data_IF_492822909203
#
_entry.id   IF_492822909203
#
_cell.length_a   1.000
_cell.length_b   1.000
_cell.length_c   1.000
_cell.angle_alpha   90.00
_cell.angle_beta   90.00
_cell.angle_gamma   90.00
#
_symmetry.space_group_name_H-M   'P 1'
#
loop_
_entity.id
_entity.type
_entity.pdbx_description
1 polymer ?
#
# COMPACT_ATOMS: atom_id res chain seq x y z
N UNK A 1 -4.27 10.54 21.08
CA UNK A 1 -4.57 9.87 20.11
C UNK A 1 -5.72 9.26 20.21
N UNK A 2 -7.16 9.80 19.38
CA UNK A 2 -8.04 9.42 20.15
C UNK A 2 -8.32 7.83 19.35
N UNK A 3 -8.87 6.54 20.16
CA UNK A 3 -8.87 5.87 20.18
C UNK A 3 -9.29 4.83 19.31
N UNK A 4 -10.28 5.98 18.78
CA UNK A 4 -11.03 5.57 17.17
C UNK A 4 -10.86 5.96 15.86
N UNK A 5 -9.89 5.26 15.26
CA UNK A 5 -9.71 5.58 13.68
C UNK A 5 -10.25 4.41 13.06
N UNK A 6 -11.36 3.72 13.27
CA UNK A 6 -11.70 2.63 12.60
C UNK A 6 -12.77 3.03 11.74
N UNK A 7 -12.96 2.65 10.64
CA UNK A 7 -14.09 2.84 9.21
C UNK A 7 -14.99 2.72 10.00
N UNK A 8 -16.42 3.45 9.78
CA UNK A 8 -17.49 3.55 10.08
C UNK A 8 -17.68 1.88 9.27
N UNK A 9 -17.44 2.09 8.00
CA UNK A 9 -17.72 0.62 7.33
C UNK A 9 -16.87 -0.27 7.61
N UNK A 10 -17.19 -1.60 7.71
CA UNK A 10 -16.49 -2.73 8.38
C UNK A 10 -16.25 -3.57 7.01
N UNK A 11 -16.37 -3.31 5.90
CA UNK A 11 -16.93 -4.25 4.51
C UNK A 11 -16.77 -3.24 3.51
N UNK A 12 -16.43 -3.39 2.67
CA UNK A 12 -16.16 -2.92 1.32
C UNK A 12 -15.84 -4.11 -0.32
N UNK A 13 -16.85 -3.33 -1.30
CA UNK A 13 -16.38 -3.82 -2.23
C UNK A 13 -15.51 -3.38 -3.47
N UNK A 14 -14.38 -4.31 -3.79
CA UNK A 14 -13.47 -4.13 -5.19
C UNK A 14 -14.07 -4.74 -5.97
N UNK A 15 -14.37 -4.06 -7.13
CA UNK A 15 -14.38 -4.27 -8.65
C UNK A 15 -12.65 -4.38 -9.37
N UNK A 16 -13.13 -5.75 -9.93
CA UNK A 16 -11.41 -6.04 -10.42
C UNK A 16 -11.56 -6.77 -12.01
N UNK A 17 -10.36 -6.37 -12.47
CA UNK A 17 -10.75 -6.67 -13.88
C UNK A 17 -9.00 -7.10 -14.28
N UNK A 18 -8.69 -8.10 -15.03
CA UNK A 18 -6.94 -8.49 -15.42
C UNK A 18 -7.25 -8.74 -16.80
N UNK A 19 -6.39 -8.57 -16.77
CA UNK A 19 -5.71 -8.54 -18.61
C UNK A 19 -4.42 -9.12 -19.06
N UNK A 20 -4.00 -9.55 -19.98
CA UNK A 20 -2.78 -9.86 -20.29
C UNK A 20 -2.57 -9.70 -21.91
N UNK A 21 -1.25 -9.32 -22.09
CA UNK A 21 -1.22 -9.33 -23.62
C UNK A 21 -0.35 -9.91 -24.34
N UNK A 22 0.19 -11.04 -23.31
CA UNK A 22 1.84 -11.83 -23.67
C UNK A 22 2.69 -11.76 -23.10
N UNK A 23 2.93 -9.83 -22.84
CA UNK A 23 4.20 -9.68 -21.88
C UNK A 23 4.43 -8.60 -21.12
N UNK A 24 2.91 -8.29 -20.99
CA UNK A 24 2.45 -7.33 -19.63
C UNK A 24 1.02 -8.13 -19.24
N UNK A 25 0.74 -7.48 -17.47
CA UNK A 25 -0.48 -7.58 -16.83
C UNK A 25 -1.04 -6.45 -16.61
N UNK A 26 -2.61 -6.25 -17.08
CA UNK A 26 -2.89 -5.25 -16.63
C UNK A 26 -4.07 -5.80 -15.47
N UNK A 27 -4.14 -4.36 -14.67
CA UNK A 27 -5.45 -4.79 -13.67
C UNK A 27 -6.54 -3.03 -13.98
N UNK A 28 -7.24 -3.20 -13.99
CA UNK A 28 -8.39 -2.54 -13.32
C UNK A 28 -9.10 -2.42 -12.32
N UNK A 29 -9.22 -1.45 -11.25
CA UNK A 29 -9.88 -1.54 -9.79
C UNK A 29 -10.47 -0.65 -9.91
N UNK A 30 -11.57 -0.81 -8.96
CA UNK A 30 -12.75 0.23 -8.97
C UNK A 30 -13.38 0.17 -7.80
N UNK A 31 -13.41 1.06 -6.84
CA UNK A 31 -14.07 0.80 -5.19
C UNK A 31 -15.12 2.54 -5.10
N UNK A 32 -15.95 2.53 -4.22
CA UNK A 32 -16.64 3.71 -3.76
C UNK A 32 -15.51 4.09 -2.59
N UNK A 33 -15.45 5.55 -2.90
CA UNK A 33 -14.83 6.48 -2.42
C UNK A 33 -15.96 7.89 -2.35
N UNK A 34 -16.78 8.61 -1.71
CA UNK A 34 -17.89 9.20 -2.01
C UNK A 34 -16.99 10.75 -1.25
N UNK A 35 -16.07 10.51 -0.38
CA UNK A 35 -15.12 11.65 0.22
C UNK A 35 -13.91 11.71 -0.42
N UNK A 36 -14.14 13.18 -1.07
CA UNK A 36 -13.08 13.91 -1.36
C UNK A 36 -11.63 14.25 -0.62
N UNK A 37 -10.65 14.63 -1.70
CA UNK A 37 -9.65 14.79 -0.16
C UNK A 37 -8.70 13.39 -0.77
N UNK A 38 -8.97 12.14 -1.26
CA UNK A 38 -7.67 11.22 -0.87
C UNK A 38 -6.57 11.80 -1.91
N UNK A 39 -6.40 12.44 -2.63
CA UNK A 39 -4.60 12.71 -3.08
C UNK A 39 -4.05 13.34 -2.21
N UNK A 40 -5.14 14.04 -1.16
CA UNK A 40 -4.02 14.67 -0.09
C UNK A 40 -2.90 13.42 1.16
N UNK A 41 -1.62 14.28 1.27
CA UNK A 41 -0.56 13.76 1.92
C UNK A 41 -0.41 14.77 3.22
N UNK A 42 1.01 13.97 4.33
CA UNK A 42 1.03 14.92 4.80
C UNK A 42 1.86 16.43 4.45
N UNK A 43 1.54 17.82 5.26
CA UNK A 43 2.09 18.89 4.42
C UNK A 43 2.68 19.44 5.75
N UNK A 44 3.44 20.35 5.47
CA UNK A 44 3.85 21.41 6.46
C UNK A 44 3.32 22.81 6.78
N UNK A 45 3.20 23.49 7.57
CA UNK A 45 2.55 24.44 7.37
C UNK A 45 2.87 25.49 8.39
N UNK A 46 2.90 26.64 7.68
CA UNK A 46 3.45 27.61 8.68
C UNK A 46 2.08 27.80 9.51
N UNK A 47 2.67 27.60 10.91
CA UNK A 47 1.57 28.07 12.02
C UNK A 47 2.21 28.66 12.88
N UNK A 48 1.37 29.62 13.41
CA UNK A 48 2.20 30.49 14.77
C UNK A 48 3.81 30.92 14.71
N UNK A 49 3.92 31.27 13.91
CA UNK A 49 5.04 32.30 13.51
C UNK A 49 6.08 30.86 13.13
N UNK A 50 5.50 29.31 13.00
CA UNK A 50 6.70 28.59 12.77
C UNK A 50 6.02 27.41 11.54
N UNK A 51 6.96 26.67 10.95
CA UNK A 51 6.97 25.70 10.47
C UNK A 51 6.31 24.26 10.90
N UNK A 52 5.44 23.18 11.26
CA UNK A 52 4.89 22.33 12.13
C UNK A 52 4.47 21.52 10.64
N UNK A 53 4.89 20.33 11.16
CA UNK A 53 4.77 19.03 10.19
C UNK A 53 3.03 18.70 10.83
N UNK A 54 2.22 18.76 10.00
CA UNK A 54 0.83 18.17 10.01
C UNK A 54 0.41 16.79 9.00
N UNK A 55 0.35 16.25 10.12
CA UNK A 55 0.10 14.79 9.36
C UNK A 55 -0.56 14.02 9.94
N UNK A 56 -1.36 13.10 9.79
CA UNK A 56 -2.32 11.54 10.36
C UNK A 56 -3.24 12.66 10.97
N UNK A 57 -4.64 12.99 10.68
CA UNK A 57 -5.65 11.89 10.47
C UNK A 57 -6.05 12.08 9.15
N UNK A 58 -6.63 11.02 8.87
CA UNK A 58 -7.60 10.90 7.45
C UNK A 58 -8.42 12.01 7.18
N UNK A 59 -8.69 12.10 5.42
CA UNK A 59 -9.41 13.88 5.47
C UNK A 59 -10.22 14.21 5.85
N UNK A 60 -11.23 12.92 6.01
CA UNK A 60 -12.56 12.85 6.25
C UNK A 60 -12.66 12.52 7.95
N UNK A 61 -12.04 12.28 8.67
CA UNK A 61 -12.65 12.10 9.85
C UNK A 61 -12.53 13.66 10.76
N UNK A 62 -13.10 14.63 9.85
CA UNK A 62 -13.51 15.82 10.41
C UNK A 62 -14.33 16.17 11.31
N UNK A 63 -14.10 16.51 12.47
CA UNK A 63 -14.68 16.55 14.31
C UNK A 63 -14.02 17.22 15.54
N UNK A 64 -12.46 16.94 15.42
CA UNK A 64 -11.52 17.34 16.15
C UNK A 64 -10.95 18.55 16.04
N UNK A 65 -10.90 19.43 16.53
CA UNK A 65 -10.30 20.70 16.26
C UNK A 65 -8.73 20.51 16.47
N UNK A 66 -8.03 19.46 17.06
CA UNK A 66 -6.79 19.37 17.37
C UNK A 66 -6.63 17.83 15.87
N UNK A 67 -7.06 18.17 15.37
CA UNK A 67 -7.03 17.54 13.77
C UNK A 67 -6.07 18.58 12.70
N UNK A 68 -5.14 18.62 12.30
CA UNK A 68 -4.39 18.83 11.21
C UNK A 68 -4.03 18.48 9.96
N UNK A 69 -3.97 17.16 10.24
CA UNK A 69 -3.18 16.14 8.75
C UNK A 69 -3.88 15.50 7.81
N UNK A 70 -3.36 15.22 7.08
CA UNK A 70 -3.74 14.64 6.06
C UNK A 70 -3.10 12.70 5.73
N UNK A 71 -3.92 12.39 5.54
CA UNK A 71 -3.16 11.25 4.46
C UNK A 71 -4.26 10.33 3.39
N UNK A 72 -3.49 9.95 2.30
CA UNK A 72 -3.50 9.41 0.94
C UNK A 72 -4.61 8.31 0.95
N UNK A 73 -5.47 7.96 -0.24
CA UNK A 73 -6.01 6.83 -0.51
C UNK A 73 -4.87 5.85 -1.16
N UNK A 74 -4.98 4.60 -1.15
CA UNK A 74 -3.84 4.07 -1.44
C UNK A 74 -4.76 2.37 -1.82
N UNK A 75 -4.52 1.67 -3.09
CA UNK A 75 -5.01 0.70 -3.23
C UNK A 75 -3.11 -0.41 -3.52
N UNK A 76 -2.95 -1.53 -2.75
CA UNK A 76 -2.20 -2.06 -2.92
C UNK A 76 -2.58 -4.02 -2.79
N UNK A 77 -1.85 -4.84 -2.92
CA UNK A 77 -2.29 -6.18 -3.55
C UNK A 77 -1.18 -7.04 -3.24
N UNK A 78 -0.65 -8.46 -2.63
CA UNK A 78 -0.04 -8.84 -2.83
C UNK A 78 0.25 -10.31 -3.90
N UNK A 79 0.94 -10.45 -4.29
CA UNK A 79 1.34 -11.44 -5.31
C UNK A 79 1.97 -12.65 -4.60
N UNK A 80 2.06 -13.74 -5.14
CA UNK A 80 2.78 -14.96 -4.69
C UNK A 80 2.75 -16.00 -5.73
N UNK A 81 3.95 -17.35 -6.42
CA UNK A 81 3.68 -18.36 -6.93
C UNK A 81 3.44 -18.99 -6.22
N UNK A 82 3.20 -19.04 -5.17
CA UNK A 82 2.77 -20.55 -4.14
C UNK A 82 3.42 -21.14 -3.23
N UNK A 83 4.85 -20.50 -3.58
CA UNK A 83 5.81 -20.72 -2.47
C UNK A 83 5.59 -19.89 -1.05
N UNK A 84 4.85 -19.11 -0.86
CA UNK A 84 4.47 -18.82 0.52
C UNK A 84 3.72 -20.00 1.27
N UNK A 85 4.15 -20.84 1.93
CA UNK A 85 3.28 -21.72 2.64
C UNK A 85 2.28 -20.65 3.33
N UNK A 86 1.15 -21.35 3.69
CA UNK A 86 -0.05 -20.48 3.84
C UNK A 86 -1.17 -19.20 3.49
N UNK A 87 -0.10 -18.90 2.55
CA UNK A 87 -0.77 -17.12 2.24
C UNK A 87 -2.17 -17.25 1.61
N UNK A 88 -2.11 -18.86 0.35
CA UNK A 88 -3.90 -19.12 -0.17
C UNK A 88 -4.66 -19.02 0.81
N UNK A 89 -4.27 -19.50 2.46
CA UNK A 89 -5.42 -19.43 3.55
C UNK A 89 -5.80 -18.45 4.21
N UNK A 90 -4.64 -17.45 4.63
CA UNK A 90 -4.27 -16.59 5.37
C UNK A 90 -3.80 -15.59 4.85
N UNK A 91 -3.96 -15.23 3.43
CA UNK A 91 -3.54 -13.76 2.66
C UNK A 91 -2.73 -12.89 3.32
N UNK A 92 -3.02 -11.33 3.22
CA UNK A 92 -2.27 -10.39 4.32
C UNK A 92 -2.31 -11.11 5.46
N UNK A 93 -3.42 -11.58 6.66
CA UNK A 93 -2.85 -11.73 8.16
C UNK A 93 -1.93 -12.53 8.35
N UNK A 94 -1.50 -13.07 7.69
CA UNK A 94 0.12 -14.41 7.82
C UNK A 94 1.07 -13.66 7.86
N UNK A 95 0.92 -11.91 7.45
CA UNK A 95 2.35 -10.81 7.25
C UNK A 95 2.17 -10.15 8.91
N UNK A 96 0.96 -10.15 9.75
CA UNK A 96 1.08 -9.34 10.94
C UNK A 96 1.07 -9.56 11.94
N UNK A 97 2.06 -9.82 12.79
CA UNK A 97 2.88 -10.42 13.83
C UNK A 97 2.69 -9.19 15.28
N UNK A 98 2.71 -9.51 16.62
CA UNK A 98 2.87 -9.07 17.75
C UNK A 98 4.09 -8.58 17.23
N UNK A 99 4.22 -6.80 18.30
CA UNK A 99 5.48 -6.09 18.07
C UNK A 99 5.07 -5.69 16.55
N UNK A 100 4.61 -6.02 15.96
CA UNK A 100 5.07 -4.22 14.62
C UNK A 100 3.90 -3.19 14.97
N UNK A 101 4.30 -1.87 14.53
CA UNK A 101 4.04 -0.85 14.76
C UNK A 101 2.37 -0.78 14.10
N UNK A 102 2.08 0.17 15.36
CA UNK A 102 0.75 0.46 15.43
C UNK A 102 -0.32 -0.97 16.01
N UNK A 103 0.36 -1.70 16.06
CA UNK A 103 -0.39 -2.48 17.00
C UNK A 103 -0.39 -2.37 18.35
N UNK A 104 -1.18 -2.81 19.38
CA UNK A 104 -1.19 -2.67 20.87
C UNK A 104 -0.05 -2.95 21.72
N UNK A 105 0.53 -4.01 21.05
CA UNK A 105 1.78 -4.70 21.30
C UNK A 105 2.92 -4.08 20.27
N UNK A 106 2.65 -3.06 20.17
CA UNK A 106 4.37 -2.09 19.14
C UNK A 106 5.62 -2.00 20.09
N UNK A 107 6.83 -2.86 19.29
CA UNK A 107 7.51 -2.79 20.39
C UNK A 107 8.48 -1.41 20.57
N UNK A 108 9.26 -1.41 21.41
CA UNK A 108 9.76 0.10 21.22
C UNK A 108 10.44 -0.04 20.54
N UNK A 109 11.16 1.46 19.55
CA UNK A 109 12.33 1.64 18.82
C UNK A 109 13.44 1.30 19.55
N UNK A 110 13.77 1.67 20.58
CA UNK A 110 15.39 0.99 21.10
C UNK A 110 15.13 -0.38 21.19
N UNK A 111 14.44 -1.29 21.64
CA UNK A 111 14.23 -2.71 21.34
C UNK A 111 14.37 -3.17 19.99
N UNK A 112 13.74 -2.20 18.72
CA UNK A 112 14.20 -2.66 17.54
C UNK A 112 16.01 -2.11 17.11
N UNK A 113 15.90 -1.11 17.53
CA UNK A 113 17.56 -0.08 17.16
C UNK A 113 18.48 -1.78 18.26
N UNK A 114 18.14 -2.16 19.26
CA UNK A 114 19.22 -3.11 19.38
C UNK A 114 19.22 -4.65 18.83
N UNK A 115 17.91 -5.05 18.07
CA UNK A 115 18.12 -5.97 17.76
C UNK A 115 19.30 -6.10 16.32
N UNK A 116 20.04 -7.17 16.57
CA UNK A 116 21.13 -7.33 15.52
C UNK A 116 20.66 -7.36 13.87
N UNK A 117 19.75 -7.86 14.36
CA UNK A 117 18.82 -7.91 12.43
C UNK A 117 18.25 -6.68 11.95
N UNK A 118 17.23 -5.77 12.79
CA UNK A 118 16.81 -5.02 11.74
C UNK A 118 17.48 -3.60 12.71
N UNK A 119 17.52 -3.35 13.63
CA UNK A 119 18.62 -2.64 14.00
C UNK A 119 19.93 -2.37 13.51
N UNK A 120 21.09 -3.35 13.47
CA UNK A 120 22.55 -3.37 13.31
C UNK A 120 22.87 -3.90 11.57
N UNK A 121 21.93 -4.21 11.29
CA UNK A 121 22.25 -4.68 9.67
C UNK A 121 20.56 -3.94 9.11
N UNK A 122 19.19 -3.91 9.13
CA UNK A 122 18.43 -3.29 8.44
C UNK A 122 18.10 -1.33 8.71
N UNK A 123 18.71 -0.89 9.57
CA UNK A 123 18.86 0.55 10.46
C UNK A 123 17.64 1.02 10.36
N UNK A 124 16.59 -0.44 10.82
CA UNK A 124 15.15 0.15 11.55
C UNK A 124 15.20 0.07 13.14
N UNK A 125 14.39 1.14 13.44
CA UNK A 125 13.51 1.51 14.71
C UNK A 125 11.91 1.39 14.86
N UNK A 126 11.71 0.48 13.49
CA UNK A 126 9.96 0.02 14.12
C UNK A 126 9.93 -1.63 13.71
N UNK A 127 9.50 -2.15 13.60
CA UNK A 127 9.11 -3.79 13.15
C UNK A 127 7.83 -3.11 11.90
N UNK A 128 8.31 -3.80 11.11
CA UNK A 128 6.56 -4.22 9.99
C UNK A 128 6.69 -5.02 9.20
N UNK A 129 5.67 -5.80 8.46
CA UNK A 129 4.70 -6.99 8.08
C UNK A 129 6.83 -7.59 7.71
N UNK A 130 6.07 -8.94 8.32
CA UNK A 130 7.06 -10.29 7.81
C UNK A 130 6.41 -11.73 7.82
N UNK A 131 7.38 -12.44 6.97
CA UNK A 131 6.93 -13.72 7.17
C UNK A 131 7.37 -14.74 8.23
N UNK A 132 6.32 -15.28 8.74
CA UNK A 132 6.55 -16.53 9.64
C UNK A 132 7.82 -17.53 9.27
N UNK A 133 8.07 -17.62 8.20
CA UNK A 133 8.76 -18.51 7.31
C UNK A 133 10.21 -17.76 7.10
N UNK A 134 10.25 -16.71 7.51
CA UNK A 134 11.48 -15.93 7.87
C UNK A 134 11.98 -16.08 9.27
N UNK A 135 11.61 -16.35 10.14
CA UNK A 135 11.85 -16.35 11.33
C UNK A 135 12.08 -18.26 11.60
N UNK A 136 12.72 -18.65 12.39
CA UNK A 136 13.07 -19.68 12.95
C UNK A 136 11.92 -20.51 13.69
N UNK A 137 11.53 -22.15 13.02
CA UNK A 137 10.63 -23.00 13.83
C UNK A 137 9.45 -23.54 12.37
N UNK A 138 8.66 -23.66 12.85
CA UNK A 138 7.86 -24.15 11.85
C UNK A 138 7.60 -23.08 10.55
N UNK A 139 6.68 -22.91 9.88
CA UNK A 139 6.07 -22.60 9.13
C UNK A 139 5.22 -21.39 9.13
N UNK A 140 4.54 -21.67 10.27
CA UNK A 140 3.65 -20.93 11.01
C UNK A 140 4.17 -19.82 12.26
N UNK A 141 5.44 -20.27 12.94
CA UNK A 141 6.30 -19.28 14.09
C UNK A 141 6.76 -18.36 13.50
N UNK A 142 6.47 -17.37 13.99
CA UNK A 142 6.85 -16.10 13.34
C UNK A 142 7.42 -15.25 14.92
N UNK A 143 8.40 -15.91 15.19
CA UNK A 143 8.79 -14.32 16.24
C UNK A 143 10.40 -13.61 15.55
N UNK A 144 9.60 -12.19 15.88
CA UNK A 144 10.74 -11.59 15.20
C UNK A 144 12.33 -11.85 15.64
N UNK A 145 12.51 -11.99 17.14
CA UNK A 145 13.49 -12.26 17.78
C UNK A 145 14.58 -13.25 17.21
N UNK A 146 14.10 -14.12 16.26
CA UNK A 146 14.74 -15.30 16.12
C UNK A 146 14.28 -15.56 14.10
N UNK A 147 14.77 -14.25 13.74
CA UNK A 147 15.03 -14.23 12.18
C UNK A 147 15.83 -15.22 11.24
N UNK A 148 15.86 -15.70 11.02
CA UNK A 148 16.84 -16.58 9.97
C UNK A 148 17.98 -15.69 9.64
N UNK A 149 19.24 -16.67 9.62
CA UNK A 149 20.43 -15.90 8.94
C UNK A 149 20.59 -15.27 7.78
N UNK A 150 20.90 -14.15 7.15
CA UNK A 150 21.21 -13.82 5.87
C UNK A 150 21.30 -14.87 4.88
N UNK A 151 21.84 -15.84 4.99
CA UNK A 151 22.37 -16.37 3.75
C UNK A 151 21.22 -17.08 3.25
N UNK A 152 20.80 -17.44 4.35
CA UNK A 152 19.19 -18.76 4.61
C UNK A 152 18.03 -17.30 3.99
N UNK A 153 18.22 -16.46 4.67
CA UNK A 153 17.05 -15.72 3.85
C UNK A 153 17.26 -15.27 2.21
N UNK A 154 18.65 -14.74 2.17
CA UNK A 154 18.91 -14.58 0.80
C UNK A 154 18.55 -16.16 -0.31
N UNK A 155 18.74 -17.01 -0.12
CA UNK A 155 18.35 -18.38 -0.46
C UNK A 155 16.60 -18.76 -0.93
N UNK A 156 16.20 -18.29 0.18
CA UNK A 156 14.54 -18.22 -0.15
C UNK A 156 14.66 -17.24 -0.83
N UNK A 157 14.99 -16.26 -0.69
CA UNK A 157 14.79 -14.94 -1.98
C UNK A 157 15.24 -15.32 -2.99
N UNK A 158 15.82 -16.25 -3.24
CA UNK A 158 16.07 -16.65 -4.94
C UNK A 158 15.56 -18.16 -5.09
N UNK A 159 14.80 -18.84 -4.06
CA UNK A 159 13.92 -19.39 -4.85
C UNK A 159 12.26 -19.02 -4.88
N UNK A 160 12.17 -17.48 -4.85
CA UNK A 160 10.82 -16.88 -4.90
C UNK A 160 10.00 -16.77 -3.60
N UNK A 161 10.40 -17.28 -2.56
CA UNK A 161 9.59 -17.45 -0.84
C UNK A 161 9.62 -16.09 -0.52
N UNK A 162 9.27 -14.59 -1.50
CA UNK A 162 7.83 -13.42 -0.16
C UNK A 162 7.51 -13.28 -1.37
N UNK A 163 6.69 -12.28 -0.61
CA UNK A 163 5.45 -11.87 -1.11
C UNK A 163 5.75 -10.44 -1.45
N UNK A 164 5.51 -10.24 -3.16
CA UNK A 164 5.01 -9.16 -4.29
C UNK A 164 4.31 -8.71 -3.59
N UNK A 165 4.73 -7.04 -3.60
CA UNK A 165 3.49 -5.92 -2.73
C UNK A 165 4.08 -4.35 -3.40
N UNK A 166 3.02 -4.37 -4.52
CA UNK A 166 2.54 -3.48 -5.07
C UNK A 166 1.50 -2.60 -4.75
N UNK A 167 2.04 -1.10 -4.77
CA UNK A 167 1.20 0.04 -4.23
C UNK A 167 0.58 0.99 -4.83
N UNK A 168 -0.44 1.76 -5.43
CA UNK A 168 -1.01 2.51 -5.86
C UNK A 168 -1.01 3.66 -4.79
N UNK A 169 -0.68 4.58 -4.88
CA UNK A 169 -0.80 6.23 -4.04
C UNK A 169 -0.84 7.14 -4.43
N UNK A 170 -2.17 7.70 -4.67
CA UNK A 170 -3.13 8.83 -4.63
C UNK A 170 -2.25 9.67 -4.61
N UNK A 171 -0.90 10.40 -3.85
CA UNK A 171 0.05 11.18 -3.42
C UNK A 171 0.70 10.94 -4.24
N UNK A 172 1.97 9.80 -3.73
CA UNK A 172 3.25 9.65 -3.42
C UNK A 172 3.51 8.83 -4.99
N UNK A 173 3.17 8.50 -5.52
CA UNK A 173 2.99 7.56 -6.71
C UNK A 173 2.50 8.06 -7.83
N UNK A 174 0.85 8.34 -7.95
CA UNK A 174 -0.12 8.78 -8.90
C UNK A 174 0.46 9.92 -9.89
N UNK A 175 0.88 10.81 -9.33
CA UNK A 175 1.04 12.23 -10.15
C UNK A 175 2.26 12.01 -10.88
N UNK A 176 3.58 10.98 -10.88
CA UNK A 176 4.25 10.76 -11.42
C UNK A 176 4.02 9.62 -13.13
N UNK A 177 2.50 8.73 -12.46
CA UNK A 177 2.66 7.45 -12.98
C UNK A 177 3.12 5.85 -12.56
N UNK A 178 3.29 6.00 -11.80
CA UNK A 178 3.65 4.97 -11.26
C UNK A 178 3.68 4.35 -10.01
N UNK A 179 3.18 2.89 -9.84
CA UNK A 179 2.89 2.72 -8.50
C UNK A 179 4.39 2.84 -7.47
N UNK A 180 4.62 2.16 -6.20
CA UNK A 180 5.13 2.42 -5.50
C UNK A 180 5.53 0.40 -5.31
N UNK A 181 6.89 -0.14 -5.44
CA UNK A 181 7.18 -1.21 -5.27
C UNK A 181 7.80 -1.70 -3.83
N UNK A 182 7.25 -3.05 -3.16
CA UNK A 182 7.48 -3.39 -2.24
C UNK A 182 7.66 -4.69 -1.95
N UNK A 183 8.44 -5.61 -1.48
CA UNK A 183 8.17 -6.90 -0.84
C UNK A 183 8.49 -7.24 0.53
N UNK A 184 7.84 -8.28 0.90
CA UNK A 184 7.66 -9.10 2.07
C UNK A 184 8.44 -10.51 2.46
N UNK A 185 9.37 -10.31 3.05
CA UNK A 185 10.17 -11.42 3.72
C UNK A 185 10.27 -11.45 5.23
N UNK A 186 11.43 -11.06 5.38
CA UNK A 186 12.40 -10.94 6.87
C UNK A 186 12.14 -9.47 7.41
N UNK A 187 11.26 -8.43 6.43
CA UNK A 187 10.85 -7.18 6.69
C UNK A 187 9.88 -6.81 5.56
N UNK A 188 9.62 -5.50 5.48
CA UNK A 188 8.51 -5.20 4.19
C UNK A 188 9.37 -4.23 4.01
N UNK A 189 10.50 -4.86 3.09
CA UNK A 189 11.07 -3.74 1.83
C UNK A 189 10.79 -3.49 0.88
N UNK A 190 11.48 -2.33 0.65
CA UNK A 190 10.95 -1.91 -0.61
C UNK A 190 12.41 -2.07 -1.77
N UNK A 191 11.51 -2.23 -2.98
CA UNK A 191 11.99 -3.08 -4.08
C UNK A 191 13.90 -2.14 -4.31
N UNK A 192 14.73 -2.76 -4.88
CA UNK A 192 15.97 -1.85 -5.51
C UNK A 192 15.80 -1.00 -6.18
N UNK A 193 16.45 0.18 -6.00
CA UNK A 193 16.35 1.49 -6.84
C UNK A 193 16.25 2.74 -6.51
N UNK A 194 15.01 3.77 -6.61
CA UNK A 194 14.75 4.92 -6.34
C UNK A 194 13.38 4.82 -6.27
N UNK A 195 13.12 4.93 -5.14
CA UNK A 195 11.06 5.47 -5.07
C UNK A 195 10.75 6.63 -5.93
N UNK A 196 9.12 6.33 -6.12
CA UNK A 196 8.14 7.71 -6.67
C UNK A 196 8.52 8.87 -6.05
N UNK A 197 9.13 9.02 -4.66
CA UNK A 197 8.81 9.99 -3.56
C UNK A 197 10.40 10.06 -2.73
N UNK A 198 10.81 11.47 -1.91
CA UNK A 198 11.52 11.68 -0.88
C UNK A 198 10.73 12.03 0.16
N UNK A 199 11.14 13.02 0.82
CA UNK A 199 11.00 13.51 2.17
C UNK A 199 11.70 14.84 2.38
N UNK A 200 11.32 15.85 2.21
CA UNK A 200 11.99 17.01 2.43
C UNK A 200 11.91 17.46 3.56
N UNK A 201 13.27 17.69 4.11
CA UNK A 201 13.76 18.45 5.10
C UNK A 201 13.31 19.64 5.69
N UNK A 202 12.96 20.18 6.62
CA UNK A 202 12.43 21.55 7.35
C UNK A 202 13.31 21.76 8.71
N UNK A 203 13.17 23.60 8.77
CA UNK A 203 13.43 23.67 9.76
C UNK A 203 12.07 24.97 10.61
N UNK A 204 11.99 24.94 11.97
CA UNK A 204 10.69 25.27 12.16
C UNK A 204 10.94 26.90 11.78
N UNK A 205 11.91 27.40 11.86
CA UNK A 205 12.09 29.47 11.31
C UNK A 205 12.84 29.28 10.28
N UNK A 206 13.41 28.68 9.50
CA UNK A 206 13.28 28.77 8.08
C UNK A 206 13.09 28.08 6.75
N UNK A 207 12.29 27.29 7.17
CA UNK A 207 11.13 26.51 6.42
C UNK A 207 11.57 25.44 5.57
N UNK A 208 10.59 25.08 4.79
CA UNK A 208 11.22 23.68 3.99
C UNK A 208 12.12 23.62 2.91
N UNK A 209 12.60 22.88 2.29
CA UNK A 209 13.53 22.89 0.73
C UNK A 209 13.02 23.44 -0.13
N UNK A 210 11.91 22.82 -0.48
CA UNK A 210 10.96 23.20 -1.56
C UNK A 210 9.93 23.84 -1.40
N UNK A 211 9.29 24.64 -2.54
CA UNK A 211 7.45 24.90 -2.38
C UNK A 211 7.14 24.70 -3.83
N UNK A 212 5.96 25.17 -3.88
CA UNK A 212 5.23 24.83 -5.30
C UNK A 212 5.54 26.33 -5.99
N UNK A 213 6.04 26.48 -7.44
CA UNK A 213 6.43 27.45 -8.61
C UNK A 213 5.05 28.09 -8.15
N UNK A 214 5.33 29.65 -8.30
CA UNK A 214 4.30 30.33 -7.62
C UNK A 214 3.51 31.14 -8.96
N UNK A 215 4.21 31.00 -10.22
CA UNK A 215 3.63 30.74 -11.44
C UNK A 215 2.66 29.71 -11.49
N UNK A 216 2.32 28.74 -10.77
CA UNK A 216 1.37 27.67 -10.91
C UNK A 216 1.00 27.72 -10.40
N UNK A 217 1.01 27.75 -8.67
CA UNK A 217 0.10 27.81 -7.40
C UNK A 217 0.55 29.19 -6.75
N UNK A 218 0.00 29.94 -6.91
CA UNK A 218 -0.67 31.80 -6.20
C UNK A 218 -0.26 31.34 -5.06
N UNK A 219 1.33 32.00 -4.34
CA UNK A 219 1.57 32.30 -2.88
C UNK A 219 2.19 31.40 -2.45
N UNK A 220 2.69 30.53 -3.69
CA UNK A 220 4.09 29.27 -4.03
C UNK A 220 3.38 27.98 -2.57
N UNK A 221 2.38 28.25 -2.37
CA UNK A 221 1.87 26.84 -1.19
C UNK A 221 -0.04 27.03 -1.23
N UNK A 222 -0.26 25.63 -0.96
CA UNK A 222 -1.97 25.36 -0.59
C UNK A 222 -2.53 26.41 0.38
N UNK A 223 -3.55 26.30 0.80
CA UNK A 223 -3.93 27.14 2.10
C UNK A 223 -4.42 26.00 3.12
N UNK A 224 -4.13 25.94 4.21
CA UNK A 224 -4.51 24.86 5.18
C UNK A 224 -5.72 24.89 5.56
N UNK A 225 -6.32 26.19 5.87
CA UNK A 225 -8.12 26.52 5.95
C UNK A 225 -8.64 26.03 4.81
N UNK A 226 -8.43 26.17 3.77
CA UNK A 226 -9.15 25.72 2.27
C UNK A 226 -9.27 24.04 2.37
N UNK A 227 -8.14 23.30 2.98
CA UNK A 227 -7.96 21.76 2.63
C UNK A 227 -8.82 21.31 3.55
N UNK A 228 -8.81 21.77 5.19
CA UNK A 228 -9.97 21.71 6.35
C UNK A 228 -11.21 21.69 5.88
N UNK A 229 -11.53 22.84 5.09
CA UNK A 229 -13.07 23.38 4.63
C UNK A 229 -13.30 21.93 3.71
N UNK A 230 -12.54 21.36 3.30
CA UNK A 230 -12.58 20.47 1.74
C UNK A 230 -12.68 20.93 0.34
N UNK A 231 -11.98 21.74 0.46
CA UNK A 231 -11.69 22.59 -0.75
C UNK A 231 -10.39 22.10 -1.26
N UNK A 232 -10.20 21.10 -1.87
CA UNK A 232 -8.95 20.22 -2.78
C UNK A 232 -8.82 21.13 -3.93
N UNK A 233 -7.59 20.75 -4.37
CA UNK A 233 -7.16 21.06 -5.68
C UNK A 233 -7.44 19.86 -6.32
N UNK A 234 -8.16 19.99 -7.32
CA UNK A 234 -8.77 19.00 -8.04
C UNK A 234 -7.83 17.85 -8.67
N UNK A 235 -8.39 16.70 -8.46
CA UNK A 235 -7.34 15.44 -8.54
C UNK A 235 -7.01 15.10 -10.51
N UNK A 236 -5.59 15.08 -10.50
CA UNK A 236 -4.98 15.65 -11.73
C UNK A 236 -4.69 16.79 -12.44
N UNK A 237 -4.95 17.75 -11.49
CA UNK A 237 -4.05 19.13 -12.05
C UNK A 237 -3.19 19.76 -11.98
N UNK A 238 -2.45 18.68 -11.22
CA UNK A 238 -1.12 18.65 -10.58
C UNK A 238 -0.68 19.44 -9.78
N UNK A 239 -1.82 20.40 -9.34
CA UNK A 239 -1.42 21.47 -8.42
C UNK A 239 -1.65 20.83 -6.60
N UNK A 240 -1.31 19.39 -6.17
CA UNK A 240 -1.97 18.59 -5.40
C UNK A 240 -0.29 18.11 -4.55
N UNK A 241 0.40 18.16 -5.74
CA UNK A 241 1.54 17.40 -5.29
C UNK A 241 2.65 18.32 -5.87
N UNK A 242 4.08 17.91 -5.10
CA UNK A 242 5.47 18.31 -5.55
C UNK A 242 6.28 17.65 -6.26
N UNK A 243 5.61 17.85 -7.98
CA UNK A 243 6.45 17.28 -8.74
C UNK A 243 7.49 17.83 -9.47
N UNK A 244 8.70 17.46 -10.18
CA UNK A 244 9.71 18.15 -10.93
C UNK A 244 9.13 19.73 -11.59
N UNK A 245 7.81 19.69 -12.49
CA UNK A 245 7.47 20.25 -13.35
C UNK A 245 6.77 21.57 -12.53
N UNK A 246 6.41 21.89 -11.08
CA UNK A 246 5.87 22.72 -10.32
C UNK A 246 6.29 23.19 -8.92
N UNK A 247 7.90 22.64 -9.03
CA UNK A 247 8.10 22.99 -8.34
C UNK A 247 9.73 23.81 -8.13
N UNK A 248 9.90 24.54 -6.47
CA UNK A 248 11.05 25.51 -6.60
C UNK A 248 11.75 25.77 -5.40
N UNK A 249 12.77 25.93 -4.87
CA UNK A 249 13.05 26.17 -3.94
C UNK A 249 12.40 27.39 -2.86
N UNK A 250 12.53 26.73 -1.91
CA UNK A 250 11.58 27.54 -0.90
C UNK A 250 12.16 29.46 -0.89
N UNK A 251 11.29 29.91 -1.04
CA UNK A 251 11.10 31.79 -0.62
C UNK A 251 10.12 31.89 0.26
N UNK A 252 10.52 32.30 1.29
CA UNK A 252 10.30 32.82 2.95
C UNK A 252 9.25 34.13 2.29
N UNK A 253 9.65 34.88 0.93
CA UNK A 253 8.80 36.18 1.09
C UNK A 253 7.81 36.11 0.10
N UNK A 254 7.88 34.41 -0.55
CA UNK A 254 6.37 33.89 -1.17
C UNK A 254 5.41 33.24 -0.20
N UNK A 255 6.17 32.17 0.64
CA UNK A 255 5.45 31.28 1.05
C UNK A 255 5.14 31.16 2.29
N UNK A 256 5.66 31.91 2.82
CA UNK A 256 5.45 32.31 4.28
C UNK A 256 4.84 33.26 5.19
N UNK A 257 3.34 32.23 4.82
CA UNK A 257 2.46 33.17 5.49
C UNK A 257 1.29 32.06 6.39
N UNK A 258 0.65 32.79 7.28
CA UNK A 258 0.19 32.02 8.13
C UNK A 258 -1.33 30.82 8.03
N UNK A 259 -1.17 29.67 7.70
CA UNK A 259 -1.80 28.89 7.21
C UNK A 259 -0.91 28.36 5.86
N UNK A 260 -0.62 28.80 5.58
CA UNK A 260 0.88 28.43 4.30
C UNK A 260 0.90 26.70 4.39
N UNK A 261 0.40 25.87 3.01
CA UNK A 261 0.79 24.38 3.44
C UNK A 261 1.73 23.85 2.32
N UNK A 262 2.79 22.98 2.27
CA UNK A 262 3.80 22.63 1.45
C UNK A 262 3.69 20.92 1.68
N UNK A 263 2.91 20.38 0.56
CA UNK A 263 3.24 18.93 0.41
C UNK A 263 4.98 18.21 1.03
N UNK A 264 5.33 17.57 1.80
CA UNK A 264 6.49 17.30 2.72
C UNK A 264 7.21 16.18 2.02
N UNK A 265 6.52 15.66 0.87
CA UNK A 265 7.09 14.71 -0.13
C UNK A 265 6.88 14.66 -1.72
N UNK A 266 8.54 15.81 -2.08
CA UNK A 266 8.47 16.05 -3.02
C UNK A 266 8.67 14.51 -3.77
N UNK A 267 7.92 14.63 -5.95
CA UNK A 267 7.77 13.41 -6.26
C UNK A 267 9.02 13.23 -7.32
N UNK A 268 9.27 12.65 -7.64
CA UNK A 268 10.22 11.91 -8.43
C UNK A 268 10.12 10.96 -9.57
N UNK A 269 10.41 10.50 -10.77
CA UNK A 269 10.43 9.48 -11.64
C UNK A 269 11.16 8.35 -10.73
N UNK A 270 10.74 7.30 -10.91
CA UNK A 270 11.35 5.65 -9.71
C UNK A 270 12.41 5.56 -11.07
N UNK A 271 13.13 4.32 -10.34
CA UNK A 271 14.46 3.31 -11.21
C UNK A 271 14.33 1.81 -10.85
N UNK A 272 14.77 1.50 -11.56
CA UNK A 272 15.39 -0.03 -10.54
C UNK A 272 13.34 -0.64 -10.58
N UNK A 273 13.79 -1.84 -9.67
CA UNK A 273 12.73 -2.52 -9.87
C UNK A 273 11.42 -1.60 -8.87
N UNK A 274 11.96 -1.00 -8.51
CA UNK A 274 10.73 0.34 -7.92
C UNK A 274 10.20 1.12 -8.70
N UNK A 275 10.20 0.77 -10.30
CA UNK A 275 9.53 1.67 -11.03
C UNK A 275 8.83 0.19 -12.19
N UNK A 276 9.18 -1.21 -11.54
CA UNK A 276 8.56 -2.19 -12.64
C UNK A 276 6.91 -1.67 -13.12
N UNK A 277 6.49 -1.25 -12.00
CA UNK A 277 4.70 -0.75 -12.30
C UNK A 277 4.31 0.72 -12.55
N UNK A 278 3.42 0.67 -13.32
CA UNK A 278 3.37 1.86 -14.58
C UNK A 278 1.82 1.83 -13.80
N UNK A 279 1.34 2.80 -12.73
CA UNK A 279 -0.01 3.30 -12.61
C UNK A 279 -0.65 4.73 -12.59
N UNK A 280 -1.73 4.81 -12.68
CA UNK A 280 -3.46 5.66 -12.58
C UNK A 280 -3.84 5.35 -12.02
N UNK A 281 -4.24 6.17 -11.88
CA UNK A 281 -5.77 6.43 -10.90
C UNK A 281 -6.48 7.72 -11.22
N UNK A 282 -8.19 7.79 -11.12
CA UNK A 282 -9.10 8.79 -11.74
C UNK A 282 -10.07 8.87 -10.52
N UNK A 283 -10.33 9.87 -9.93
CA UNK A 283 -11.71 9.64 -8.77
C UNK A 283 -12.22 10.57 -9.31
N UNK A 284 -13.84 10.13 -9.69
CA UNK A 284 -15.18 10.43 -10.13
C UNK A 284 -15.99 11.24 -9.61
N UNK A 285 -15.57 11.56 -8.06
CA UNK A 285 -16.77 11.83 -7.74
C UNK A 285 -17.17 11.25 -6.29
N UNK A 286 -17.45 9.80 -7.26
CA UNK A 286 -17.63 8.65 -6.09
C UNK A 286 -17.20 7.48 -5.64
N UNK A 287 -16.11 7.42 -6.48
CA UNK A 287 -15.08 5.97 -6.68
C UNK A 287 -13.44 6.43 -7.43
N UNK A 288 -12.70 5.69 -6.82
CA UNK A 288 -11.66 5.46 -7.55
C UNK A 288 -11.63 4.51 -8.60
N UNK A 289 -11.21 5.01 -9.86
CA UNK A 289 -10.78 4.52 -10.79
C UNK A 289 -9.11 3.71 -11.03
N UNK A 290 -8.87 3.03 -10.88
CA UNK A 290 -7.20 2.84 -10.63
C UNK A 290 -6.73 1.39 -12.05
N UNK A 291 -6.04 1.68 -12.08
CA UNK A 291 -4.91 1.34 -13.74
C UNK A 291 -3.52 0.80 -12.95
N UNK A 292 -3.03 -0.13 -13.23
CA UNK A 292 -1.85 -0.77 -12.69
C UNK A 292 -1.41 -1.61 -14.08
N UNK A 293 -0.22 -1.80 -14.21
CA UNK A 293 0.51 -2.26 -15.32
C UNK A 293 1.76 -2.78 -15.08
N UNK A 294 2.57 -3.78 -14.88
CA UNK A 294 4.04 -4.32 -15.38
C UNK A 294 4.15 -5.17 -16.61
N UNK A 295 5.54 -5.48 -16.82
CA UNK A 295 6.18 -6.65 -17.72
C UNK A 295 5.40 -8.35 -16.60
N UNK A 296 5.38 -9.17 -17.33
CA UNK A 296 4.91 -10.47 -17.03
C UNK A 296 6.18 -11.17 -16.17
N UNK A 297 7.06 -10.59 -16.85
CA UNK A 297 8.35 -11.15 -16.28
C UNK A 297 9.69 -9.90 -16.21
N UNK A 298 9.71 -9.78 -15.45
CA UNK A 298 10.58 -8.64 -15.00
C UNK A 298 12.20 -8.63 -14.85
N UNK A 299 13.31 -7.78 -15.01
CA UNK A 299 14.68 -7.82 -14.30
C UNK A 299 15.02 -8.24 -13.63
N UNK A 300 14.04 -7.98 -12.63
CA UNK A 300 14.19 -7.76 -11.15
C UNK A 300 13.77 -9.37 -10.10
N UNK A 301 14.07 -10.71 -10.34
CA UNK A 301 12.91 -11.94 -10.23
C UNK A 301 13.55 -11.93 -8.47
N UNK A 302 14.54 -11.11 -8.10
CA UNK A 302 14.42 -11.14 -6.36
C UNK A 302 13.63 -10.30 -6.11
N UNK A 303 12.91 -9.38 -6.14
CA UNK A 303 12.28 -8.10 -5.97
C UNK A 303 10.32 -8.18 -6.17
N UNK A 304 10.38 -9.25 -7.17
CA UNK A 304 9.14 -9.10 -8.44
C UNK A 304 8.90 -10.46 -8.57
N UNK A 305 7.93 -10.89 -8.03
CA UNK A 305 6.96 -12.08 -8.35
C UNK A 305 7.35 -12.40 -9.92
N UNK A 306 7.69 -13.55 -10.54
CA UNK A 306 7.94 -13.38 -12.17
C UNK A 306 6.57 -14.40 -12.39
N UNK A 307 5.78 -14.00 -14.00
CA UNK A 307 4.63 -14.31 -14.15
C UNK A 307 4.97 -14.80 -15.62
N UNK A 308 3.93 -15.73 -15.75
CA UNK A 308 4.24 -16.45 -17.01
C UNK A 308 2.66 -16.80 -17.66
N UNK A 309 2.36 -16.72 -19.15
CA UNK A 309 1.21 -16.81 -19.62
C UNK A 309 0.84 -18.44 -19.56
N UNK A 310 -0.16 -18.73 -19.11
CA UNK A 310 -0.81 -20.36 -18.49
C UNK A 310 -0.88 -20.96 -17.23
N UNK A 311 0.21 -20.35 -16.03
CA UNK A 311 0.44 -20.36 -15.15
C UNK A 311 -0.84 -20.29 -14.02
N UNK A 312 -1.08 -20.00 -12.83
CA UNK A 312 -1.75 -19.69 -11.48
C UNK A 312 -0.35 -19.32 -10.56
N UNK A 313 -1.58 -18.03 -10.07
CA UNK A 313 -0.74 -17.31 -9.23
C UNK A 313 -1.42 -16.90 -8.02
N UNK A 314 -1.13 -16.67 -6.45
CA UNK A 314 -1.91 -16.03 -5.70
C UNK A 314 -1.69 -14.72 -5.68
N UNK A 315 -3.10 -14.24 -5.42
CA UNK A 315 -3.45 -12.92 -5.11
C UNK A 315 -3.88 -12.07 -3.80
N UNK A 316 -4.08 -11.08 -3.21
CA UNK A 316 -4.82 -10.54 -2.40
C UNK A 316 -4.72 -9.66 -2.14
N UNK A 317 -5.81 -8.54 -2.20
CA UNK A 317 -5.89 -6.81 -2.40
C UNK A 317 -6.31 -6.41 -1.10
N UNK A 318 -5.73 -5.12 -0.83
CA UNK A 318 -6.08 -4.41 0.43
C UNK A 318 -6.28 -2.69 -0.41
N UNK A 319 -7.52 -1.92 0.43
CA UNK A 319 -8.05 -0.84 0.33
C UNK A 319 -7.49 0.22 1.62
N UNK A 320 -7.02 1.25 1.19
CA UNK A 320 -6.75 2.42 2.23
C UNK A 320 -7.45 3.50 2.12
N UNK A 321 -8.06 4.27 2.93
CA UNK A 321 -9.14 5.19 2.84
C UNK A 321 -8.68 6.41 3.85
N UNK A 322 -7.23 7.15 3.45
CA UNK A 322 -7.01 8.00 3.58
C UNK A 322 -6.18 7.76 5.00
N UNK A 323 -6.32 6.40 5.27
CA UNK A 323 -5.67 6.39 6.37
C UNK A 323 -3.94 6.00 6.55
N UNK A 324 -3.54 6.04 7.56
CA UNK A 324 -2.33 5.44 7.68
C UNK A 324 -2.27 4.30 8.34
N UNK A 325 -0.87 3.50 8.42
CA UNK A 325 -1.27 2.40 9.40
C UNK A 325 -2.11 1.61 9.03
N UNK A 326 -3.08 0.78 10.21
CA UNK A 326 -3.66 -0.52 9.96
C UNK A 326 -4.39 -0.07 9.66
N UNK A 327 -5.51 0.93 9.31
CA UNK A 327 -6.95 0.83 9.23
C UNK A 327 -6.95 1.21 7.76
N UNK A 328 -7.69 -0.12 7.34
CA UNK A 328 -7.87 -0.30 6.01
C UNK A 328 -8.85 -1.49 5.65
N UNK A 329 -8.81 -2.33 4.32
CA UNK A 329 -9.55 -3.47 4.19
C UNK A 329 -9.11 -4.04 3.34
N UNK A 330 -9.03 -5.50 4.24
CA UNK A 330 -8.26 -6.50 2.88
C UNK A 330 -9.04 -7.41 2.58
N UNK A 331 -8.85 -8.18 1.35
CA UNK A 331 -9.28 -9.09 0.62
C UNK A 331 -8.43 -10.66 1.64
N UNK A 332 -9.30 -11.27 1.00
CA UNK A 332 -8.80 -13.21 1.13
C UNK A 332 -7.84 -13.09 -0.33
N UNK A 333 -7.30 -14.34 -0.09
CA UNK A 333 -6.75 -14.42 -1.51
C UNK A 333 -7.23 -14.97 -2.69
N UNK A 334 -7.53 -14.99 -3.72
CA UNK A 334 -7.60 -15.71 -4.75
C UNK A 334 -6.61 -16.17 -5.73
N UNK A 335 -7.09 -17.24 -6.31
CA UNK A 335 -6.01 -17.86 -7.49
C UNK A 335 -5.91 -17.15 -8.76
N UNK A 336 -5.12 -16.73 -9.56
CA UNK A 336 -5.06 -15.82 -10.47
C UNK A 336 -4.14 -16.64 -11.37
N UNK A 337 -5.44 -16.72 -12.65
CA UNK A 337 -4.96 -17.43 -13.42
C UNK A 337 -4.19 -16.48 -14.70
N UNK A 338 -3.15 -16.80 -15.54
CA UNK A 338 -2.64 -15.98 -16.46
C UNK A 338 -2.90 -16.42 -17.93
N UNK A 339 -4.30 -15.86 -18.36
CA UNK A 339 -4.72 -16.82 -19.71
C UNK A 339 -5.35 -18.10 -19.73
N UNK A 340 -5.43 -18.65 -18.08
CA UNK A 340 -6.13 -19.98 -17.58
C UNK A 340 -6.86 -19.86 -16.76
N UNK A 341 -7.67 -21.09 -16.61
CA UNK A 341 -8.97 -20.46 -15.69
C UNK A 341 -8.23 -21.14 -14.34
N UNK A 342 -8.16 -20.95 -13.46
CA UNK A 342 -7.60 -22.01 -12.11
C UNK A 342 -8.92 -22.76 -11.58
N UNK A 343 -8.19 -23.96 -11.01
CA UNK A 343 -9.12 -24.68 -9.92
C UNK A 343 -9.60 -23.66 -9.40
N UNK A 344 -10.92 -23.64 -8.72
CA UNK A 344 -11.32 -23.15 -7.67
C UNK A 344 -11.35 -24.03 -5.95
N UNK A 345 -10.85 -22.80 -5.24
CA UNK A 345 -10.43 -23.21 -3.96
C UNK A 345 -11.69 -23.98 -3.47
N UNK A 346 -11.14 -25.08 -2.41
CA UNK A 346 -12.67 -25.91 -1.59
C UNK A 346 -13.22 -24.79 -0.57
N UNK A 347 -12.64 -24.26 -0.18
CA UNK A 347 -13.08 -23.06 0.71
C UNK A 347 -12.07 -21.61 0.18
N UNK A 348 -12.33 -20.40 0.04
CA UNK A 348 -12.17 -19.19 -0.50
C UNK A 348 -12.91 -18.78 -1.72
N UNK A 349 -12.35 -17.64 -1.98
CA UNK A 349 -13.24 -16.99 -2.73
C UNK A 349 -12.65 -17.21 -4.31
N UNK A 350 -13.78 -17.36 -5.42
CA UNK A 350 -13.66 -17.87 -6.69
C UNK A 350 -12.08 -17.14 -7.57
N UNK A 351 -12.01 -18.00 -8.23
CA UNK A 351 -10.77 -17.59 -8.95
C UNK A 351 -10.87 -16.42 -10.06
N UNK A 352 -10.01 -15.66 -9.88
CA UNK A 352 -9.08 -14.52 -11.22
C UNK A 352 -8.88 -15.02 -12.56
N UNK A 353 -9.03 -14.41 -13.24
CA UNK A 353 -8.70 -15.03 -15.09
C UNK A 353 -7.85 -13.67 -15.37
N UNK A 354 -6.50 -13.19 -15.41
CA UNK A 354 -6.33 -12.55 -16.55
C UNK A 354 -6.42 -12.64 -17.84
N UNK A 355 -7.61 -11.72 -18.90
CA UNK A 355 -7.55 -12.33 -19.82
C UNK A 355 -6.89 -11.83 -21.04
N UNK A 356 -6.40 -13.09 -21.85
CA UNK A 356 -5.99 -12.36 -23.21
C UNK A 356 -6.12 -11.30 -24.16
N UNK A 357 -5.36 -10.05 -24.22
CA UNK A 357 -6.20 -9.39 -25.35
C UNK A 357 -4.57 -8.95 -26.00
N UNK A 358 -5.44 -8.40 -27.58
CA UNK A 358 -4.61 -7.75 -28.00
C UNK A 358 -3.68 -6.38 -27.42
N UNK A 359 -2.48 -7.00 -27.92
CA UNK A 359 -1.26 -5.69 -27.53
C UNK A 359 -1.43 -4.55 -26.77
N UNK A 360 -1.35 -4.09 -25.82
CA UNK A 360 -1.72 -3.22 -25.08
C UNK A 360 -0.45 -2.67 -24.03
N UNK A 361 0.71 -2.03 -24.77
CA UNK A 361 1.40 -1.03 -23.83
C UNK A 361 1.50 -0.15 -22.60
N UNK A 362 0.03 0.47 -22.50
CA UNK A 362 -0.93 1.07 -21.11
C UNK A 362 -2.06 0.14 -20.95
N UNK A 363 -2.30 0.18 -19.39
CA UNK A 363 -3.56 -0.27 -19.21
C UNK A 363 -4.54 0.60 -19.96
N UNK A 364 -4.42 2.11 -20.49
CA UNK A 364 -5.55 2.80 -21.60
C UNK A 364 -5.85 2.13 -22.65
N UNK A 365 -4.49 1.53 -23.17
CA UNK A 365 -5.08 0.67 -24.63
C UNK A 365 -5.87 -1.00 -24.30
N UNK A 366 -6.54 -1.21 -23.25
CA UNK A 366 -7.28 -2.46 -23.40
C UNK A 366 -8.98 -1.98 -23.20
N UNK A 367 -9.60 -2.50 -23.66
CA UNK A 367 -10.91 -2.64 -24.10
C UNK A 367 -11.28 -3.40 -22.65
N UNK A 368 -11.50 -2.50 -21.49
CA UNK A 368 -12.00 -2.89 -20.21
C UNK A 368 -13.58 -3.27 -20.39
N UNK A 369 -14.38 -2.41 -21.16
CA UNK A 369 -15.66 -3.00 -20.93
C UNK A 369 -16.00 -4.46 -21.69
N UNK A 370 -15.46 -4.85 -22.20
CA UNK A 370 -15.38 -6.40 -23.00
C UNK A 370 -15.04 -7.08 -21.98
N UNK A 371 -14.18 -6.96 -21.02
CA UNK A 371 -13.84 -7.88 -20.08
C UNK A 371 -14.30 -7.99 -18.62
N UNK A 372 -14.80 -9.32 -18.07
CA UNK A 372 -15.56 -9.81 -17.00
C UNK A 372 -15.09 -8.81 -15.69
N UNK A 373 -15.85 -8.30 -14.65
CA UNK A 373 -15.53 -7.99 -13.61
C UNK A 373 -15.98 -8.38 -12.63
N UNK A 374 -14.85 -8.44 -11.80
CA UNK A 374 -15.15 -9.85 -10.26
C UNK A 374 -15.03 -8.70 -9.39
N UNK A 375 -15.84 -8.92 -8.64
CA UNK A 375 -16.32 -8.13 -7.41
C UNK A 375 -15.87 -8.72 -5.92
N UNK A 376 -14.96 -8.28 -5.61
CA UNK A 376 -14.28 -8.94 -4.53
C UNK A 376 -14.58 -7.82 -2.89
N UNK A 377 -15.21 -9.15 -1.78
CA UNK A 377 -15.35 -8.34 -0.37
C UNK A 377 -14.04 -8.09 0.32
N UNK A 378 -13.91 -7.13 0.00
CA UNK A 378 -12.88 -6.73 1.79
C UNK A 378 -13.49 -6.34 2.90
N UNK A 379 -12.66 -6.47 3.88
CA UNK A 379 -13.41 -6.96 5.42
C UNK A 379 -12.17 -6.09 6.14
N UNK A 380 -12.54 -5.13 6.68
CA UNK A 380 -11.38 -4.51 8.14
C UNK A 380 -10.91 -5.98 8.51
N UNK A 381 -9.29 -5.71 9.18
CA UNK A 381 -9.29 -6.89 9.63
C UNK A 381 -9.16 -6.99 11.32
N UNK A 382 -9.12 -5.69 11.97
CA UNK A 382 -9.17 -4.88 13.39
C UNK A 382 -7.81 -5.59 13.52
N UNK A 383 -7.76 -5.26 14.62
CA UNK A 383 -6.35 -5.70 15.67
C UNK A 383 -5.54 -6.58 15.62
N UNK A 384 -6.19 -7.73 14.68
CA UNK A 384 -5.99 -9.52 15.15
C UNK A 384 -4.48 -9.52 14.56
N UNK A 385 -3.67 -10.51 15.18
CA UNK A 385 -2.22 -10.62 14.59
C UNK A 385 -2.37 -11.99 13.91
N UNK A 386 -1.37 -11.95 13.37
CA UNK A 386 -1.06 -14.14 13.39
C UNK A 386 -0.67 -15.04 14.40
N UNK A 387 0.17 -14.08 15.66
CA UNK A 387 0.53 -14.58 16.48
C UNK A 387 -0.72 -14.71 17.49
N UNK A 388 -1.92 -14.20 17.80
CA UNK A 388 -3.32 -14.50 18.25
C UNK A 388 -3.55 -16.06 17.27
N UNK A 389 -3.97 -15.68 16.02
CA UNK A 389 -4.37 -16.87 15.01
C UNK A 389 -3.75 -18.02 15.15
N UNK A 390 -2.25 -18.16 15.32
CA UNK A 390 -1.52 -19.34 15.52
C UNK A 390 -1.59 -20.00 17.39
N UNK A 391 -1.97 -18.61 18.40
CA UNK A 391 -1.68 -19.47 19.27
C UNK A 391 -3.57 -19.29 20.04
N UNK A 392 -4.15 -18.96 19.32
CA UNK A 392 -6.08 -18.63 20.16
C UNK A 392 -6.60 -20.05 19.85
N UNK A 393 -7.28 -20.20 20.16
CA UNK A 393 -8.68 -21.26 20.10
C UNK A 393 -8.77 -21.70 18.95
N UNK A 394 -8.60 -21.57 17.46
CA UNK A 394 -8.08 -22.02 16.38
C UNK A 394 -7.04 -22.20 16.33
N UNK A 395 -5.98 -22.32 16.94
CA UNK A 395 -4.72 -22.65 16.47
C UNK A 395 -4.05 -23.51 15.54
N UNK A 396 -4.57 -25.28 16.41
CA UNK A 396 -4.34 -26.10 15.35
C UNK A 396 -4.80 -25.87 13.93
N UNK A 397 -5.97 -25.82 13.69
CA UNK A 397 -6.53 -25.87 12.49
C UNK A 397 -5.74 -25.07 11.92
N UNK A 398 -5.67 -23.69 12.30
CA UNK A 398 -4.26 -22.54 11.23
C UNK A 398 -3.28 -23.64 11.41
N UNK A 399 -2.63 -23.65 11.83
CA UNK A 399 -1.10 -24.40 11.80
C UNK A 399 -0.94 -25.69 11.10
N UNK A 400 -2.16 -26.64 10.85
CA UNK A 400 -2.24 -28.10 10.24
C UNK A 400 -3.09 -27.55 8.42
N UNK A 401 -3.01 -26.01 8.34
CA UNK A 401 -4.03 -25.27 7.28
C UNK A 401 -5.56 -26.37 7.41
N UNK A 402 -6.16 -27.39 8.15
CA UNK A 402 -7.26 -27.11 8.12
C UNK A 402 -8.86 -26.22 8.36
N UNK A 403 -8.22 -24.65 8.33
CA UNK A 403 -9.38 -23.56 7.93
C UNK A 403 -8.42 -22.91 7.26
N UNK A 404 -9.14 -21.74 6.84
CA UNK A 404 -8.92 -20.46 6.10
C UNK A 404 -9.43 -19.00 6.49
N UNK A 405 -8.84 -17.77 6.63
CA UNK A 405 -9.78 -16.81 7.07
C UNK A 405 -10.98 -16.45 6.57
N UNK A 406 -11.35 -17.21 5.25
CA UNK A 406 -12.35 -17.01 4.59
C UNK A 406 -13.43 -17.90 5.44
N UNK A 407 -13.45 -19.13 6.42
CA UNK A 407 -13.89 -19.55 7.10
C UNK A 407 -14.49 -18.89 8.61
N UNK A 408 -13.03 -18.47 9.05
CA UNK A 408 -12.96 -17.57 10.06
C UNK A 408 -13.54 -16.42 9.75
N UNK A 409 -13.75 -15.42 9.18
CA UNK A 409 -14.07 -14.38 8.85
C UNK A 409 -15.48 -14.25 8.08
N UNK A 410 -15.31 -15.31 6.94
CA UNK A 410 -16.59 -15.12 6.02
C UNK A 410 -17.85 -15.77 5.65
N UNK A 411 -18.21 -16.56 7.47
CA UNK A 411 -19.55 -17.01 7.53
C UNK A 411 -20.62 -15.94 7.50
N UNK A 412 -20.89 -14.60 7.86
CA UNK A 412 -21.53 -13.59 8.13
C UNK A 412 -21.65 -12.88 6.44
N UNK A 413 -21.33 -12.79 5.66
CA UNK A 413 -21.48 -11.92 4.49
C UNK A 413 -22.71 -13.27 3.24
N UNK A 414 -23.33 -13.73 3.81
CA UNK A 414 -24.72 -14.23 3.52
C UNK A 414 -25.44 -15.00 4.36
N UNK A 415 -26.16 -13.73 4.77
CA UNK A 415 -27.64 -14.04 4.92
C UNK A 415 -28.62 -12.66 4.88
#
# INVERSE_FOLDING_TARGET
MTDDWRPAETTKELRTQVAHDGERVHFRFRWDQPDPGGWIHDVLVYHEGAWRQFADPSPWVSGDPEHTGFYEDRLSFFLDDGSVRGFEAFAGWLTTHEGLRSLPSEVSAEAVEAHPHYGERLGKSDLRKFLPQACAGEWWAGDWRAVRPPEELRAMKERGEFLDLPMWRAHRSDPVGYGTDAHVLDYRHADAGRKTYTSQSWDPETGPELMFDPEVVEGGALDHAALRAGEFPEQGAGTYALTPDVTVPFDPSVAEWEGAAIPRRPLREPTGSAADWTASGTWTGDEWVVEMSRALSTDHPLDTTQLEPGETYLWAPAVHHGAGKRWHWVGYTHRLGIGVEPEPPTAGPAPLVAREVARAPTPAAVDWDALPTHTTPLVFPGVQSWTDLVSGANAEAVRTLETTMWELHGRDAEQ
#
